data_IF_512082707102
#
_entry.id   IF_512082707102
#
_cell.length_a   1.000
_cell.length_b   1.000
_cell.length_c   1.000
_cell.angle_alpha   90.00
_cell.angle_beta   90.00
_cell.angle_gamma   90.00
#
_symmetry.space_group_name_H-M   'P 1'
#
loop_
_entity.id
_entity.type
_entity.pdbx_description
1 polymer ?
#
# COMPACT_ATOMS: atom_id res chain seq x y z
N UNK A 1 36.66 -18.55 9.28
CA UNK A 1 36.28 -19.67 9.75
C UNK A 1 36.68 -20.50 8.13
N UNK A 2 36.94 -21.73 7.86
CA UNK A 2 37.34 -22.95 6.93
C UNK A 2 35.73 -23.33 6.57
N UNK A 3 35.11 -23.48 5.04
CA UNK A 3 33.65 -23.76 4.63
C UNK A 3 33.71 -24.80 5.12
N UNK A 4 34.33 -26.06 5.34
CA UNK A 4 34.17 -27.15 5.59
C UNK A 4 33.40 -27.37 7.14
N UNK A 5 34.07 -26.75 8.04
CA UNK A 5 33.64 -26.22 9.31
C UNK A 5 32.36 -25.60 9.51
N UNK A 6 31.97 -24.88 8.74
CA UNK A 6 30.38 -24.17 8.72
C UNK A 6 29.56 -25.15 8.51
N UNK A 7 29.79 -26.07 7.12
CA UNK A 7 28.87 -27.35 6.73
C UNK A 7 29.23 -28.49 7.73
N UNK A 8 29.98 -28.62 8.61
CA UNK A 8 29.77 -30.10 9.31
C UNK A 8 28.64 -29.08 10.89
N UNK A 9 28.96 -27.84 11.13
CA UNK A 9 28.27 -27.32 12.39
C UNK A 9 27.19 -27.21 11.96
N UNK A 10 26.68 -26.82 10.30
CA UNK A 10 25.13 -27.29 9.42
C UNK A 10 24.57 -28.40 10.00
N UNK A 11 25.16 -29.31 9.93
CA UNK A 11 25.30 -30.76 9.78
C UNK A 11 24.57 -31.44 11.21
N UNK A 12 25.78 -30.93 12.09
CA UNK A 12 25.39 -31.21 13.42
C UNK A 12 24.28 -30.29 13.75
N UNK A 13 23.82 -29.38 13.56
CA UNK A 13 22.57 -28.78 13.97
C UNK A 13 21.24 -29.73 13.85
N UNK A 14 20.83 -29.61 12.18
CA UNK A 14 20.65 -30.17 11.73
C UNK A 14 19.98 -31.86 12.20
N UNK A 15 21.21 -32.76 12.70
CA UNK A 15 20.98 -33.59 13.01
C UNK A 15 20.62 -33.65 14.63
N UNK A 16 20.89 -32.71 15.77
CA UNK A 16 20.11 -32.69 16.89
C UNK A 16 18.81 -31.91 16.80
N UNK A 17 18.82 -31.57 15.65
CA UNK A 17 17.34 -31.16 15.57
C UNK A 17 16.07 -32.20 15.27
N UNK A 18 16.62 -33.18 14.38
CA UNK A 18 16.35 -34.18 14.09
C UNK A 18 16.30 -35.23 15.00
N UNK A 19 16.92 -35.04 15.96
CA UNK A 19 16.67 -36.28 16.80
C UNK A 19 15.61 -35.83 18.38
N UNK A 20 16.29 -34.58 18.35
CA UNK A 20 14.84 -33.81 19.22
C UNK A 20 13.74 -33.82 19.07
N UNK A 21 13.23 -33.59 17.64
CA UNK A 21 12.00 -33.97 16.94
C UNK A 21 11.52 -35.12 16.86
N UNK A 22 12.35 -36.75 16.64
CA UNK A 22 12.15 -37.38 16.98
C UNK A 22 11.67 -38.36 18.72
N UNK A 23 12.59 -37.33 19.59
CA UNK A 23 11.84 -37.99 20.89
C UNK A 23 11.21 -36.97 21.68
N UNK A 24 10.42 -36.18 20.75
CA UNK A 24 9.32 -34.96 21.00
C UNK A 24 8.16 -35.75 21.23
N UNK A 25 7.17 -35.98 22.14
CA UNK A 25 6.11 -36.67 21.93
C UNK A 25 5.25 -35.79 20.74
N UNK A 26 4.14 -36.97 19.76
CA UNK A 26 3.70 -35.61 19.41
C UNK A 26 2.55 -35.08 19.54
N UNK A 27 1.91 -35.28 20.42
CA UNK A 27 0.76 -34.29 21.64
C UNK A 27 1.08 -32.92 22.38
N UNK A 28 2.97 -33.04 22.13
CA UNK A 28 3.70 -32.06 22.29
C UNK A 28 3.77 -32.16 24.15
N UNK A 29 4.83 -31.22 24.73
CA UNK A 29 4.53 -31.37 26.23
C UNK A 29 4.20 -30.31 26.83
N UNK A 30 3.18 -30.71 28.07
CA UNK A 30 2.16 -30.00 28.52
C UNK A 30 3.35 -29.70 30.08
N UNK A 31 3.55 -28.18 30.30
CA UNK A 31 4.16 -27.41 31.54
C UNK A 31 3.10 -26.29 31.80
N UNK A 32 2.76 -26.58 32.55
CA UNK A 32 1.18 -25.99 33.16
C UNK A 32 0.19 -26.02 31.99
N UNK A 33 -0.13 -24.12 32.04
CA UNK A 33 -0.79 -24.20 30.57
C UNK A 33 -0.60 -24.06 29.13
N UNK A 34 1.15 -24.24 28.93
CA UNK A 34 1.77 -23.96 27.81
C UNK A 34 2.10 -25.28 27.16
N UNK A 35 1.43 -25.48 26.08
CA UNK A 35 1.75 -26.81 25.43
C UNK A 35 2.83 -26.42 24.37
N UNK A 36 3.97 -27.01 24.62
CA UNK A 36 5.29 -27.31 24.02
C UNK A 36 5.09 -28.07 23.11
N UNK A 37 4.91 -28.08 21.64
CA UNK A 37 5.35 -28.92 20.24
C UNK A 37 6.89 -28.44 19.78
N UNK A 38 7.10 -29.67 19.06
CA UNK A 38 8.37 -29.43 18.43
C UNK A 38 7.69 -30.78 17.08
N UNK A 39 8.42 -30.00 15.55
CA UNK A 39 7.83 -30.75 14.38
C UNK A 39 8.71 -32.67 14.30
N UNK A 40 8.05 -33.39 14.29
CA UNK A 40 8.72 -34.47 13.63
C UNK A 40 9.20 -34.36 12.40
N UNK A 41 10.53 -35.00 12.84
CA UNK A 41 11.70 -35.01 11.22
C UNK A 41 10.70 -35.57 9.97
N UNK A 42 9.62 -36.30 10.27
CA UNK A 42 8.80 -36.56 9.17
C UNK A 42 7.61 -35.57 8.56
N UNK A 43 7.07 -34.67 9.96
CA UNK A 43 6.28 -33.67 9.67
C UNK A 43 7.15 -32.42 8.94
N UNK A 44 8.22 -32.23 9.18
CA UNK A 44 9.15 -31.05 8.16
C UNK A 44 8.96 -31.85 6.38
N UNK A 45 9.94 -33.37 6.33
CA UNK A 45 10.31 -33.83 5.56
C UNK A 45 8.70 -34.18 4.72
N UNK A 46 7.41 -34.13 5.45
CA UNK A 46 5.88 -34.14 4.64
C UNK A 46 5.98 -33.50 3.50
N UNK A 47 6.59 -33.21 2.25
CA UNK A 47 5.66 -32.49 1.70
C UNK A 47 4.16 -32.54 1.36
N UNK A 48 3.57 -31.64 1.89
CA UNK A 48 2.42 -31.63 1.98
C UNK A 48 1.74 -32.40 -0.05
N UNK A 49 1.03 -32.28 -0.21
CA UNK A 49 0.25 -32.74 -1.24
C UNK A 49 -1.11 -31.25 -1.35
N UNK A 50 0.18 -30.04 -1.09
CA UNK A 50 -0.11 -28.80 -1.70
C UNK A 50 -0.25 -29.07 -3.05
N UNK A 51 -1.10 -29.21 -3.86
CA UNK A 51 -1.29 -28.87 -5.48
C UNK A 51 -0.01 -27.54 -5.27
N UNK A 52 1.13 -27.98 -6.00
CA UNK A 52 1.97 -26.84 -6.17
C UNK A 52 1.34 -26.35 -7.35
N UNK A 53 0.71 -25.34 -7.66
CA UNK A 53 0.45 -24.24 -8.60
C UNK A 53 1.83 -24.18 -9.18
N UNK A 54 1.99 -25.09 -10.29
CA UNK A 54 3.22 -25.26 -10.90
C UNK A 54 3.11 -23.81 -11.66
N UNK A 55 4.07 -22.89 -10.85
CA UNK A 55 4.54 -21.38 -11.22
C UNK A 55 5.50 -21.50 -12.41
N UNK A 56 5.69 -22.04 -13.10
CA UNK A 56 6.05 -22.29 -14.25
C UNK A 56 5.14 -22.81 -15.35
N UNK A 57 4.28 -23.58 -15.71
CA UNK A 57 3.53 -23.72 -16.22
C UNK A 57 2.36 -22.23 -16.30
N UNK A 58 2.04 -21.70 -15.27
CA UNK A 58 1.24 -20.24 -14.87
C UNK A 58 2.01 -19.61 -15.64
N UNK A 59 2.92 -19.20 -15.42
CA UNK A 59 3.93 -18.01 -16.28
C UNK A 59 4.45 -17.81 -17.59
N UNK A 60 3.74 -19.44 -17.79
CA UNK A 60 4.47 -20.08 -19.37
C UNK A 60 3.03 -19.68 -20.38
N UNK A 61 2.03 -19.88 -19.93
CA UNK A 61 0.48 -19.61 -19.91
C UNK A 61 0.21 -18.26 -20.00
N UNK A 62 0.99 -17.54 -19.24
CA UNK A 62 0.67 -15.88 -19.08
C UNK A 62 1.61 -15.66 -20.23
N UNK A 63 2.68 -15.80 -20.47
CA UNK A 63 3.49 -15.64 -21.56
C UNK A 63 2.95 -15.66 -22.40
N UNK A 64 2.58 -16.97 -23.17
CA UNK A 64 1.80 -17.06 -24.27
C UNK A 64 0.65 -16.32 -24.76
N UNK A 65 -0.09 -16.02 -23.72
CA UNK A 65 -1.21 -15.20 -23.50
C UNK A 65 -0.68 -13.58 -23.37
N UNK A 66 0.58 -12.99 -23.28
CA UNK A 66 1.02 -11.85 -23.98
C UNK A 66 0.62 -11.75 -25.10
N UNK A 67 1.24 -13.03 -26.06
CA UNK A 67 1.55 -13.10 -27.51
C UNK A 67 0.14 -12.63 -27.89
N UNK A 68 -0.89 -12.82 -27.52
CA UNK A 68 -2.56 -12.80 -27.93
C UNK A 68 -2.77 -11.24 -28.04
N UNK A 69 -2.36 -10.34 -27.56
CA UNK A 69 -2.70 -9.14 -27.50
C UNK A 69 -2.61 -8.90 -29.35
N UNK A 70 -2.53 -9.40 -29.94
CA UNK A 70 -2.14 -9.87 -31.92
C UNK A 70 -4.23 -10.50 -31.85
N UNK A 71 -4.89 -11.25 -30.72
CA UNK A 71 -6.34 -11.65 -31.22
C UNK A 71 -6.94 -10.73 -30.23
N UNK A 72 -6.74 -9.75 -29.63
CA UNK A 72 -7.90 -8.63 -29.58
C UNK A 72 -8.89 -8.09 -30.47
N UNK A 73 -8.76 -8.16 -31.95
CA UNK A 73 -9.72 -7.74 -32.93
C UNK A 73 -10.21 -9.07 -33.38
N UNK A 74 -10.46 -10.19 -32.88
CA UNK A 74 -11.18 -11.43 -33.34
C UNK A 74 -12.17 -11.98 -32.19
N UNK A 75 -11.65 -11.97 -31.27
CA UNK A 75 -12.57 -12.76 -29.87
C UNK A 75 -13.61 -11.63 -29.51
N UNK A 76 -14.76 -12.18 -28.89
CA UNK A 76 -15.68 -11.40 -28.53
C UNK A 76 -14.96 -11.71 -26.69
N UNK A 77 -14.63 -9.79 -26.86
CA UNK A 77 -13.69 -10.05 -25.37
C UNK A 77 -14.69 -10.28 -24.32
N UNK A 78 -15.40 -10.12 -24.03
CA UNK A 78 -16.59 -10.29 -23.02
C UNK A 78 -16.56 -12.11 -22.35
N UNK A 79 -16.93 -12.87 -23.57
CA UNK A 79 -16.67 -14.10 -23.54
C UNK A 79 -15.72 -14.46 -23.10
N UNK A 80 -14.22 -13.83 -23.48
CA UNK A 80 -12.78 -14.13 -22.64
C UNK A 80 -12.89 -14.04 -21.53
N UNK A 81 -13.06 -12.86 -21.29
CA UNK A 81 -12.90 -12.20 -19.53
C UNK A 81 -14.22 -13.01 -18.85
N UNK A 82 -14.94 -13.49 -19.33
CA UNK A 82 -16.18 -14.37 -18.72
C UNK A 82 -15.18 -15.78 -18.26
N UNK A 83 -14.53 -16.14 -19.38
CA UNK A 83 -14.00 -17.82 -19.35
C UNK A 83 -13.09 -17.13 -18.55
N UNK A 84 -11.54 -16.04 -18.38
CA UNK A 84 -11.02 -15.88 -17.58
C UNK A 84 -10.97 -15.94 -16.18
N UNK A 85 -12.37 -14.99 -15.78
CA UNK A 85 -12.53 -14.92 -14.20
C UNK A 85 -13.27 -16.39 -13.47
N UNK A 86 -13.92 -17.49 -14.45
CA UNK A 86 -14.35 -18.52 -13.99
C UNK A 86 -13.27 -19.42 -14.04
N UNK A 87 -12.39 -19.58 -15.30
CA UNK A 87 -11.62 -21.11 -15.19
C UNK A 87 -10.17 -20.91 -15.39
N UNK A 88 -9.89 -19.57 -15.40
CA UNK A 88 -8.32 -19.65 -15.42
C UNK A 88 -7.66 -19.71 -14.10
N UNK A 89 -6.69 -20.31 -14.27
CA UNK A 89 -5.82 -20.80 -13.06
C UNK A 89 -5.16 -19.56 -12.33
N UNK A 90 -4.85 -18.27 -12.90
CA UNK A 90 -4.58 -17.16 -12.55
C UNK A 90 -5.64 -16.09 -12.36
N UNK A 91 -7.12 -16.70 -12.49
CA UNK A 91 -8.23 -16.15 -11.81
C UNK A 91 -8.18 -15.45 -10.40
N UNK A 92 -8.57 -13.82 -10.40
CA UNK A 92 -9.07 -13.47 -9.24
C UNK A 92 -10.31 -14.69 -8.28
N UNK A 93 -9.56 -14.58 -7.45
CA UNK A 93 -11.06 -15.33 -5.87
C UNK A 93 -11.48 -14.72 -5.20
N UNK A 94 -12.95 -14.63 -5.87
CA UNK A 94 -13.78 -13.99 -5.21
C UNK A 94 -14.54 -14.42 -3.95
N UNK A 95 -15.46 -13.93 -3.09
CA UNK A 95 -16.10 -14.51 -2.19
C UNK A 95 -17.53 -15.15 -2.76
N UNK A 96 -17.54 -16.46 -1.99
CA UNK A 96 -18.26 -17.09 -2.86
C UNK A 96 -18.21 -17.21 -4.13
N UNK A 97 -17.04 -17.38 -4.85
CA UNK A 97 -16.93 -17.27 -6.07
C UNK A 97 -18.19 -16.63 -6.77
N UNK A 98 -18.55 -15.40 -6.67
CA UNK A 98 -18.91 -14.43 -7.04
C UNK A 98 -18.41 -13.85 -8.01
N UNK A 99 -17.71 -14.15 -9.48
CA UNK A 99 -17.98 -12.97 -10.35
C UNK A 99 -18.16 -11.42 -10.11
N UNK A 100 -19.49 -11.61 -9.78
CA UNK A 100 -20.19 -9.96 -9.56
C UNK A 100 -19.89 -9.34 -8.29
N UNK A 101 -19.25 -10.17 -7.52
CA UNK A 101 -18.97 -9.61 -6.34
C UNK A 101 -18.08 -7.95 -6.19
N UNK A 102 -17.97 -7.78 -7.11
CA UNK A 102 -17.48 -6.05 -6.89
C UNK A 102 -18.15 -5.39 -8.02
N UNK A 103 -19.53 -5.55 -8.48
CA UNK A 103 -20.35 -4.64 -9.12
C UNK A 103 -20.55 -3.68 -8.42
N UNK A 104 -21.15 -3.73 -7.50
CA UNK A 104 -21.64 -2.80 -6.63
C UNK A 104 -20.73 -1.37 -6.22
N UNK A 105 -19.28 -1.76 -6.07
CA UNK A 105 -18.08 -1.68 -5.97
C UNK A 105 -18.18 -0.15 -7.48
N UNK A 106 -18.54 -1.39 -8.31
CA UNK A 106 -18.55 -0.49 -9.73
C UNK A 106 -19.17 0.85 -9.99
N UNK A 107 -20.73 0.24 -9.56
CA UNK A 107 -21.80 1.31 -9.41
C UNK A 107 -21.34 2.39 -8.62
N UNK A 108 -20.99 2.07 -7.33
CA UNK A 108 -20.55 2.98 -6.58
C UNK A 108 -19.58 4.12 -7.55
N UNK A 109 -18.60 3.60 -7.77
CA UNK A 109 -17.42 4.42 -8.17
C UNK A 109 -17.99 5.05 -9.99
N UNK A 110 -18.99 4.52 -10.27
CA UNK A 110 -19.41 5.44 -12.09
C UNK A 110 -20.13 6.56 -11.62
N UNK A 111 -21.08 6.43 -10.74
CA UNK A 111 -21.58 7.12 -9.79
C UNK A 111 -20.95 8.61 -8.37
N UNK A 112 -20.59 7.88 -8.00
CA UNK A 112 -19.70 8.84 -6.65
C UNK A 112 -18.52 9.69 -7.69
N UNK A 113 -17.71 9.00 -8.37
CA UNK A 113 -16.91 9.62 -9.11
C UNK A 113 -17.45 10.53 -10.22
N UNK A 114 -18.39 11.17 -10.63
CA UNK A 114 -19.07 12.54 -11.29
C UNK A 114 -18.95 13.56 -9.65
N UNK A 115 -19.39 13.38 -9.18
CA UNK A 115 -19.17 14.55 -8.01
C UNK A 115 -17.91 14.94 -7.09
N UNK A 116 -17.23 13.43 -6.41
CA UNK A 116 -16.25 13.64 -5.59
C UNK A 116 -15.04 12.94 -5.80
N UNK A 117 -14.07 12.75 -5.10
CA UNK A 117 -12.64 11.91 -5.44
C UNK A 117 -13.43 10.34 -4.14
N UNK A 118 -12.69 9.63 -5.11
CA UNK A 118 -13.31 8.37 -4.55
C UNK A 118 -11.69 7.86 -4.56
N UNK A 119 -10.88 7.33 -3.10
CA UNK A 119 -9.62 7.43 -3.03
C UNK A 119 -9.42 5.57 -3.11
N UNK A 120 -9.01 4.82 -3.68
CA UNK A 120 -8.59 3.50 -3.43
C UNK A 120 -7.34 3.35 -2.52
N UNK A 121 -7.15 2.77 -1.46
CA UNK A 121 -6.29 1.85 -0.92
C UNK A 121 -5.47 0.90 -1.38
N UNK A 122 -4.60 0.61 -2.01
CA UNK A 122 -3.74 -0.71 -2.75
C UNK A 122 -2.69 -0.79 -1.22
N UNK A 123 -2.75 -1.56 -0.45
CA UNK A 123 -1.95 -2.23 0.38
C UNK A 123 -1.08 -3.64 -0.18
N UNK A 124 0.01 -3.86 0.06
CA UNK A 124 0.61 -4.97 -0.10
C UNK A 124 2.60 -4.67 0.47
N UNK A 125 2.59 -6.06 -0.03
CA UNK A 125 4.30 -5.91 0.53
C UNK A 125 5.84 -5.44 -0.09
N UNK A 126 6.56 -6.03 -0.56
CA UNK A 126 7.59 -5.59 -1.70
C UNK A 126 7.06 -5.62 -3.14
N UNK A 127 5.99 -6.19 -3.55
CA UNK A 127 5.34 -6.58 -4.93
C UNK A 127 5.00 -4.89 -5.34
N UNK A 128 4.61 -4.23 -4.59
CA UNK A 128 3.62 -3.20 -5.00
C UNK A 128 4.77 -2.26 -5.24
N UNK A 129 5.83 -2.19 -4.69
CA UNK A 129 7.22 -1.33 -3.90
C UNK A 129 7.67 -0.48 -5.71
N UNK A 130 7.92 0.54 -6.16
CA UNK A 130 8.25 1.29 -7.05
C UNK A 130 6.95 1.76 -7.88
N UNK A 131 5.42 1.44 -7.31
CA UNK A 131 4.46 1.82 -8.00
C UNK A 131 4.32 0.79 -9.07
N UNK A 132 4.94 -0.05 -9.23
CA UNK A 132 4.98 -0.95 -10.70
C UNK A 132 3.70 -1.59 -10.89
N UNK A 133 2.94 -2.26 -10.20
CA UNK A 133 1.76 -2.84 -10.25
C UNK A 133 0.57 -1.61 -10.25
N UNK A 134 0.75 -1.03 -9.16
CA UNK A 134 -0.37 0.01 -8.77
C UNK A 134 -0.16 0.82 -9.45
N UNK A 135 0.70 1.93 -10.50
CA UNK A 135 0.52 2.66 -11.23
C UNK A 135 -0.05 2.29 -12.69
N UNK A 136 0.04 1.25 -13.14
CA UNK A 136 -0.92 0.61 -14.39
C UNK A 136 -2.61 0.58 -13.97
N UNK A 137 -2.47 -0.19 -12.24
CA UNK A 137 -4.35 -0.29 -12.26
C UNK A 137 -4.84 1.42 -11.87
N UNK A 138 -3.76 1.90 -11.23
CA UNK A 138 -4.53 3.29 -11.38
C UNK A 138 -5.01 3.90 -12.23
N UNK A 139 -3.87 3.77 -13.61
CA UNK A 139 -4.46 4.76 -14.68
C UNK A 139 -5.37 3.46 -15.45
N UNK A 140 -5.64 2.30 -15.81
CA UNK A 140 -6.87 1.61 -16.06
C UNK A 140 -8.19 2.16 -15.23
N UNK A 141 -8.02 2.28 -14.05
CA UNK A 141 -9.37 2.78 -13.15
C UNK A 141 -9.42 4.12 -13.54
N UNK A 142 -8.60 5.15 -13.52
CA UNK A 142 -8.84 6.83 -14.31
C UNK A 142 -9.30 6.86 -15.45
N UNK A 143 -8.91 6.03 -16.55
CA UNK A 143 -8.93 6.13 -17.67
C UNK A 143 -10.64 5.42 -17.68
N UNK A 144 -10.91 4.72 -17.04
CA UNK A 144 -12.37 4.20 -16.97
C UNK A 144 -13.68 5.22 -16.18
N UNK A 145 -13.30 5.43 -14.96
CA UNK A 145 -13.86 5.99 -13.86
C UNK A 145 -14.11 7.54 -14.09
N UNK A 146 -12.97 8.01 -14.95
CA UNK A 146 -12.37 9.66 -14.40
C UNK A 146 -11.48 9.63 -13.49
N UNK A 147 -10.22 10.66 -13.15
CA UNK A 147 -10.03 11.53 -12.35
C UNK A 147 -8.63 11.47 -12.96
N UNK A 148 -7.77 11.34 -12.03
CA UNK A 148 -6.25 11.91 -12.01
C UNK A 148 -5.36 12.27 -10.92
N UNK A 149 -4.29 12.05 -10.76
CA UNK A 149 -3.27 12.11 -9.77
C UNK A 149 -2.54 10.84 -9.13
N UNK A 150 -1.28 10.58 -8.66
CA UNK A 150 -1.02 9.41 -8.33
C UNK A 150 -1.53 9.48 -6.49
N UNK A 151 -2.52 10.06 -5.81
CA UNK A 151 -3.45 9.43 -5.00
C UNK A 151 -2.29 9.70 -3.26
N UNK A 152 -2.90 9.51 -2.55
CA UNK A 152 -1.76 9.92 -1.39
C UNK A 152 -0.85 9.04 -1.44
N UNK A 153 0.24 9.72 -0.85
CA UNK A 153 1.47 9.91 -0.93
C UNK A 153 2.09 9.87 0.61
N UNK A 154 3.40 9.29 1.24
CA UNK A 154 3.54 9.97 2.75
C UNK A 154 4.18 11.09 2.52
N UNK A 155 4.38 11.60 3.67
CA UNK A 155 5.46 13.38 3.78
C UNK A 155 6.92 12.99 3.55
N UNK A 156 7.68 11.82 4.17
CA UNK A 156 8.84 11.57 3.56
C UNK A 156 8.65 10.06 2.82
N UNK A 157 8.58 9.58 1.48
CA UNK A 157 8.73 9.03 0.61
C UNK A 157 10.49 8.39 0.79
N UNK A 158 10.50 6.68 1.01
CA UNK A 158 11.58 5.86 1.02
C UNK A 158 12.10 5.21 0.29
N UNK A 159 10.81 4.67 -0.81
CA UNK A 159 10.44 3.83 -2.15
C UNK A 159 10.34 4.83 -3.01
N UNK A 160 11.23 4.87 -3.64
CA UNK A 160 10.89 6.01 -4.84
C UNK A 160 9.65 5.49 -5.74
N UNK A 161 9.01 5.75 -6.64
CA UNK A 161 7.76 5.98 -7.44
C UNK A 161 7.73 6.46 -8.89
N UNK A 162 7.41 5.35 -9.60
CA UNK A 162 7.29 5.87 -10.94
C UNK A 162 6.30 6.76 -11.71
N UNK A 163 5.50 7.25 -10.35
CA UNK A 163 4.36 8.25 -10.82
C UNK A 163 4.63 9.51 -9.96
N UNK A 164 4.99 9.33 -8.91
CA UNK A 164 5.65 10.60 -8.23
C UNK A 164 7.01 10.96 -8.13
N UNK A 165 7.30 12.05 -8.02
CA UNK A 165 8.26 12.91 -7.25
C UNK A 165 8.29 13.79 -5.80
N UNK A 166 9.19 13.53 -5.03
CA UNK A 166 8.55 14.21 -3.75
C UNK A 166 10.17 14.23 -3.47
N UNK A 167 10.17 15.48 -2.97
CA UNK A 167 11.06 15.81 -2.12
C UNK A 167 10.66 16.75 -0.81
N UNK A 168 11.46 16.82 0.11
CA UNK A 168 11.13 17.34 1.42
C UNK A 168 12.41 18.38 1.98
N UNK A 169 12.10 19.37 2.73
CA UNK A 169 13.20 19.69 4.06
C UNK A 169 12.29 20.28 4.90
N UNK A 170 13.27 20.48 6.55
CA UNK A 170 12.92 20.96 7.61
C UNK A 170 11.93 20.12 8.59
N UNK A 171 11.88 20.64 9.65
CA UNK A 171 11.73 19.97 10.58
C UNK A 171 10.88 18.34 11.13
N UNK A 172 10.91 17.73 9.91
CA UNK A 172 9.96 16.43 9.88
C UNK A 172 10.94 14.63 10.00
N UNK A 173 10.19 14.37 11.56
CA UNK A 173 10.33 12.65 11.71
C UNK A 173 9.63 12.08 11.47
N UNK A 174 10.16 11.02 10.17
CA UNK A 174 9.36 10.22 9.99
C UNK A 174 8.98 8.59 10.81
N UNK A 175 7.75 8.28 11.22
CA UNK A 175 7.67 7.22 11.78
C UNK A 175 6.74 6.21 11.05
N UNK A 176 6.92 4.51 10.79
CA UNK A 176 6.46 3.72 10.32
C UNK A 176 6.17 2.63 11.21
N UNK A 177 5.11 1.50 11.16
CA UNK A 177 4.78 0.54 11.76
C UNK A 177 4.96 -0.72 11.14
N UNK A 178 5.61 -0.65 9.91
CA UNK A 178 6.37 -1.94 9.11
C UNK A 178 7.52 -1.64 8.86
N UNK A 179 8.24 -3.22 8.25
CA UNK A 179 9.90 -2.84 7.95
C UNK A 179 10.12 -3.42 9.03
N UNK A 180 11.80 -3.35 9.47
CA UNK A 180 12.55 -3.71 10.33
C UNK A 180 12.53 -2.82 11.69
N UNK A 181 13.55 -3.22 12.15
CA UNK A 181 13.71 -2.87 13.32
C UNK A 181 14.52 -1.64 14.03
N UNK A 182 15.21 -1.28 12.80
CA UNK A 182 16.27 0.23 12.77
C UNK A 182 15.20 1.59 12.13
N UNK A 183 13.63 0.85 11.68
CA UNK A 183 12.71 2.31 11.36
C UNK A 183 12.06 2.57 12.69
N UNK A 184 12.67 3.88 12.55
CA UNK A 184 11.58 4.73 13.90
C UNK A 184 10.11 4.57 14.25
N UNK A 185 9.77 3.50 15.52
CA UNK A 185 8.41 3.84 15.63
C UNK A 185 7.73 4.60 16.95
N UNK A 186 6.80 5.01 16.58
CA UNK A 186 6.24 5.66 17.38
C UNK A 186 5.86 5.01 18.96
N UNK A 187 5.02 6.16 20.10
CA UNK A 187 5.16 5.96 21.33
C UNK A 187 3.32 5.16 21.38
N UNK A 188 2.98 5.72 20.26
CA UNK A 188 1.65 5.59 20.15
C UNK A 188 1.46 5.14 18.72
N UNK A 189 0.15 4.30 18.75
CA UNK A 189 -0.40 3.79 17.38
C UNK A 189 -1.16 4.70 16.42
N UNK A 190 -1.43 5.73 16.40
CA UNK A 190 -1.49 6.88 15.41
C UNK A 190 -1.20 7.20 14.03
N UNK A 191 -0.93 5.74 13.07
CA UNK A 191 -0.25 5.24 11.82
C UNK A 191 -0.96 5.90 10.43
N UNK A 192 -1.88 6.26 11.01
CA UNK A 192 -3.22 6.88 9.79
C UNK A 192 -3.20 5.84 8.83
N UNK A 193 -3.17 5.94 7.66
CA UNK A 193 -4.27 5.60 6.42
C UNK A 193 -2.84 4.81 5.58
N UNK A 194 -2.02 5.11 5.88
CA UNK A 194 -0.51 5.27 4.92
C UNK A 194 0.14 4.09 5.94
N UNK A 195 0.14 4.07 7.09
CA UNK A 195 0.85 3.49 8.15
C UNK A 195 1.77 3.54 8.01
N UNK A 196 2.26 5.00 7.85
CA UNK A 196 3.56 5.91 8.39
C UNK A 196 3.26 7.43 8.91
N UNK A 197 3.47 8.45 9.15
CA UNK A 197 3.26 9.46 8.97
C UNK A 197 4.68 10.38 9.92
N UNK A 198 4.60 12.17 9.29
CA UNK A 198 5.38 11.92 10.05
C UNK A 198 5.26 13.50 11.04
N UNK A 199 6.04 13.33 11.93
CA UNK A 199 5.89 14.59 13.01
C UNK A 199 6.74 15.64 12.92
N UNK A 200 6.12 16.78 12.64
CA UNK A 200 6.78 17.92 12.00
C UNK A 200 6.57 18.70 13.94
N UNK A 201 7.67 19.04 13.88
CA UNK A 201 8.01 20.21 15.36
C UNK A 201 8.51 21.38 14.78
N UNK A 202 8.76 22.30 14.08
CA UNK A 202 8.72 23.27 13.46
C UNK A 202 8.00 23.87 12.19
N UNK A 203 9.02 23.89 11.40
CA UNK A 203 8.99 24.13 10.09
C UNK A 203 9.45 23.26 9.06
N UNK A 204 8.98 23.05 8.19
CA UNK A 204 9.12 22.61 6.90
C UNK A 204 8.54 22.38 5.87
N UNK A 205 8.96 21.78 4.55
CA UNK A 205 8.68 22.15 3.34
C UNK A 205 8.14 21.15 2.40
N UNK A 206 7.17 20.57 1.71
CA UNK A 206 6.92 19.03 1.54
C UNK A 206 6.68 19.81 -0.34
N UNK A 207 7.15 19.54 -1.39
CA UNK A 207 7.48 19.46 -2.72
C UNK A 207 7.16 18.13 -3.13
N UNK A 208 5.84 17.86 -3.74
CA UNK A 208 5.43 16.64 -4.71
C UNK A 208 4.79 16.80 -5.98
N UNK A 209 5.15 16.01 -7.04
CA UNK A 209 4.68 16.07 -7.85
C UNK A 209 4.92 15.04 -9.29
N UNK A 210 4.70 15.11 -10.57
CA UNK A 210 4.70 14.30 -11.24
C UNK A 210 6.44 12.99 -11.31
N UNK A 211 6.59 12.09 -11.29
CA UNK A 211 7.70 11.86 -11.48
C UNK A 211 8.37 11.51 -13.04
N UNK A 212 9.84 11.89 -13.21
CA UNK A 212 10.49 12.06 -14.57
C UNK A 212 10.61 10.96 -15.51
N UNK A 213 10.15 10.00 -14.83
CA UNK A 213 10.34 8.89 -15.35
C UNK A 213 9.48 8.31 -16.73
N UNK A 214 9.80 8.42 -18.26
CA UNK A 214 9.37 8.73 -19.07
C UNK A 214 8.13 7.97 -19.30
N UNK A 215 7.89 6.63 -19.03
CA UNK A 215 6.60 5.97 -19.05
C UNK A 215 6.01 5.83 -18.03
N UNK A 216 5.83 7.07 -17.00
CA UNK A 216 4.80 7.48 -16.03
C UNK A 216 3.60 7.52 -17.00
N UNK A 217 2.53 6.71 -16.08
CA UNK A 217 1.15 6.92 -16.23
C UNK A 217 0.85 8.46 -16.78
N UNK A 218 0.02 8.51 -17.91
CA UNK A 218 -0.61 10.28 -18.76
C UNK A 218 -1.52 10.76 -17.30
N UNK A 219 -2.52 9.75 -16.84
CA UNK A 219 -3.64 10.46 -15.61
C UNK A 219 -2.92 10.67 -14.34
N UNK A 220 -1.30 10.12 -14.38
CA UNK A 220 -0.50 10.74 -12.91
C UNK A 220 0.36 11.87 -13.17
N UNK A 221 0.61 12.27 -14.40
CA UNK A 221 1.50 13.87 -14.28
C UNK A 221 0.53 14.81 -13.93
N UNK A 222 -0.48 15.14 -13.85
CA UNK A 222 -0.98 16.59 -13.42
C UNK A 222 -1.83 15.95 -12.25
N UNK A 223 -2.33 16.63 -11.96
CA UNK A 223 -3.08 17.17 -10.99
C UNK A 223 -3.94 18.19 -10.27
N UNK A 224 -5.35 18.85 -9.89
CA UNK A 224 -5.92 19.76 -9.66
C UNK A 224 -6.03 19.98 -8.10
N UNK A 225 -6.46 18.94 -7.61
CA UNK A 225 -6.30 18.85 -5.83
C UNK A 225 -5.07 18.63 -5.59
N UNK A 226 -5.04 19.28 -3.77
CA UNK A 226 -3.41 18.82 -2.95
C UNK A 226 -4.84 18.42 -1.74
N UNK A 227 -5.09 17.60 -0.73
CA UNK A 227 -5.50 17.45 0.05
C UNK A 227 -4.20 17.37 1.25
N UNK A 228 -3.49 17.83 2.37
CA UNK A 228 -2.76 18.04 3.18
C UNK A 228 -3.64 17.16 4.36
N UNK A 229 -3.39 16.10 4.94
CA UNK A 229 -3.67 15.03 5.98
C UNK A 229 -3.16 15.15 7.16
N UNK A 230 -3.80 15.48 8.35
CA UNK A 230 -2.69 16.52 9.28
C UNK A 230 -3.75 15.42 10.66
N UNK A 231 -2.88 15.48 11.61
CA UNK A 231 -3.53 14.48 12.92
C UNK A 231 -2.55 15.34 13.91
N UNK A 232 -3.57 15.32 15.16
CA UNK A 232 -3.04 15.80 16.75
C UNK A 232 -2.20 17.37 16.62
N UNK A 233 -2.95 18.38 15.30
CA UNK A 233 -1.87 19.60 15.38
C UNK A 233 -2.08 20.67 16.91
N UNK A 234 -0.93 21.27 17.26
CA UNK A 234 -1.35 22.39 17.89
C UNK A 234 -2.09 23.71 17.05
N UNK A 235 -2.47 24.88 18.24
CA UNK A 235 -2.81 25.70 17.94
C UNK A 235 -2.26 26.66 17.31
N UNK A 236 -2.35 27.34 16.00
CA UNK A 236 -1.86 28.31 15.31
C UNK A 236 -1.00 27.46 14.31
N UNK A 237 -1.32 25.77 14.18
CA UNK A 237 -0.89 25.29 12.96
C UNK A 237 -1.42 25.46 11.74
N UNK A 238 -0.20 26.09 10.78
CA UNK A 238 -0.43 26.53 9.13
C UNK A 238 -0.08 25.98 8.02
N UNK A 239 -0.74 25.86 6.97
CA UNK A 239 0.06 25.56 5.87
C UNK A 239 -0.13 26.20 4.54
N UNK A 240 0.91 26.38 3.86
CA UNK A 240 0.57 26.88 2.54
C UNK A 240 0.84 26.95 1.27
N UNK A 241 -0.18 26.38 0.26
CA UNK A 241 0.22 25.90 -0.82
C UNK A 241 -0.01 26.62 -2.30
N UNK A 242 0.55 27.32 -2.88
CA UNK A 242 0.43 28.36 -4.24
C UNK A 242 -0.39 29.78 -3.71
N UNK A 243 0.86 30.31 -2.78
CA UNK A 243 0.48 31.47 -2.10
C UNK A 243 -1.00 31.66 -1.23
N UNK A 244 -1.61 30.75 -1.17
CA UNK A 244 -2.92 30.05 -0.53
C UNK A 244 -2.64 29.59 0.90
N UNK A 245 -2.87 30.60 2.32
CA UNK A 245 -2.51 29.68 3.71
C UNK A 245 -3.66 29.08 4.61
N UNK A 246 -3.84 28.72 5.00
CA UNK A 246 -5.05 27.77 5.97
C UNK A 246 -4.46 27.33 7.41
N UNK A 247 -5.09 28.01 8.13
CA UNK A 247 -4.60 27.87 9.69
C UNK A 247 -5.76 27.32 10.36
N UNK A 248 -5.09 26.51 10.91
CA UNK A 248 -6.30 25.84 12.48
C UNK A 248 -5.80 26.22 13.47
N UNK A 249 -6.69 27.60 13.72
CA UNK A 249 -6.41 28.00 14.99
C UNK A 249 -5.92 27.56 16.64
N UNK A 250 -6.76 26.27 17.09
CA UNK A 250 -6.92 25.62 17.96
C UNK A 250 -6.21 24.17 18.25
N UNK A 251 -5.86 23.72 18.87
CA UNK A 251 -5.54 22.40 18.95
C UNK A 251 -6.39 21.30 18.59
N UNK A 252 -6.83 19.88 18.04
CA UNK A 252 -7.41 19.60 17.17
C UNK A 252 -6.91 18.27 17.64
N UNK A 253 -7.65 17.10 18.12
CA UNK A 253 -6.78 15.74 18.22
C UNK A 253 -7.52 14.93 16.93
N UNK A 254 -7.11 14.07 16.39
CA UNK A 254 -7.18 13.26 15.53
C UNK A 254 -7.19 14.08 13.91
N UNK A 255 -8.15 13.13 12.84
CA UNK A 255 -7.20 13.62 11.47
C UNK A 255 -8.71 15.30 11.00
N UNK A 256 -7.38 15.64 10.46
CA UNK A 256 -7.88 17.03 9.80
C UNK A 256 -7.59 16.75 8.27
N UNK A 257 -8.15 17.93 7.31
CA UNK A 257 -7.76 17.97 5.94
C UNK A 257 -7.41 18.96 5.12
N UNK A 258 -6.54 19.74 4.88
CA UNK A 258 -6.58 21.23 4.40
C UNK A 258 -6.58 20.61 3.16
N UNK A 259 -7.16 21.62 1.63
CA UNK A 259 -7.81 21.05 0.58
C UNK A 259 -7.14 22.45 0.03
N UNK A 260 -6.59 22.30 -1.19
CA UNK A 260 -6.23 23.08 -1.80
C UNK A 260 -6.98 22.85 -3.29
N UNK A 261 -7.51 23.98 -4.29
CA UNK A 261 -8.04 23.42 -5.62
C UNK A 261 -7.25 24.53 -6.51
N UNK A 262 -6.63 24.04 -7.61
CA UNK A 262 -6.78 24.51 -8.78
C UNK A 262 -7.34 24.90 -10.17
N UNK A 263 -7.45 26.12 -10.40
CA UNK A 263 -7.82 26.09 -11.39
C UNK A 263 -7.60 24.77 -12.63
N UNK A 264 -6.34 25.56 -13.35
CA UNK A 264 -5.53 24.51 -14.49
C UNK A 264 -4.92 23.14 -13.30
N UNK A 265 -5.15 21.81 -14.09
CA UNK A 265 -4.09 21.62 -13.65
C UNK A 265 -2.70 21.10 -13.66
N UNK A 266 -1.80 20.86 -12.34
CA UNK A 266 -0.57 21.17 -12.17
C UNK A 266 0.48 19.89 -12.23
N UNK A 267 1.77 19.88 -12.68
CA UNK A 267 2.32 18.85 -12.42
C UNK A 267 3.35 19.01 -11.15
N UNK A 268 3.24 19.92 -10.65
CA UNK A 268 3.91 19.79 -9.04
C UNK A 268 3.54 20.68 -8.25
N UNK A 269 3.53 21.09 -7.09
CA UNK A 269 3.39 21.80 -5.85
C UNK A 269 4.19 21.90 -4.96
N UNK A 270 4.56 23.07 -4.29
CA UNK A 270 5.17 22.61 -2.90
C UNK A 270 4.08 22.84 -1.58
N UNK A 271 4.00 22.21 -0.73
CA UNK A 271 3.29 22.81 0.58
C UNK A 271 4.64 23.53 1.41
N UNK A 272 4.15 24.30 2.13
CA UNK A 272 4.78 24.97 3.35
C UNK A 272 4.18 24.58 4.54
N UNK A 273 4.59 24.39 6.16
CA UNK A 273 4.06 23.96 7.00
C UNK A 273 4.91 24.98 7.98
N UNK A 274 4.14 25.02 8.64
CA UNK A 274 4.04 25.91 10.38
C UNK A 274 3.49 25.71 11.46
N UNK A 275 4.17 24.87 12.54
CA UNK A 275 3.56 24.62 13.69
C UNK A 275 3.80 23.66 14.15
N UNK A 276 3.19 22.82 15.32
CA UNK A 276 3.18 21.32 14.98
C UNK A 276 2.39 20.58 14.99
N UNK A 277 2.39 19.27 14.34
CA UNK A 277 1.26 18.42 14.07
C UNK A 277 1.71 17.03 13.36
N UNK A 278 0.99 16.28 13.65
CA UNK A 278 1.43 15.08 12.84
C UNK A 278 0.71 15.09 11.12
N UNK A 279 1.45 14.54 10.29
CA UNK A 279 1.88 14.83 8.88
C UNK A 279 1.24 13.31 8.80
N UNK A 280 0.05 12.81 8.28
CA UNK A 280 -0.36 11.73 7.80
C UNK A 280 -0.59 11.17 6.25
N UNK A 281 -0.12 12.58 5.09
CA UNK A 281 -0.16 12.44 3.78
C UNK A 281 -0.31 13.71 2.95
N UNK A 282 0.23 13.45 1.83
CA UNK A 282 -0.35 14.27 0.82
C UNK A 282 -0.89 13.81 -0.38
N UNK A 283 -2.55 14.27 -0.43
CA UNK A 283 -3.03 13.62 -1.77
C UNK A 283 -2.80 14.46 -2.93
N UNK A 284 -2.40 13.64 -3.85
CA UNK A 284 -2.57 14.38 -5.11
C UNK A 284 -3.82 13.96 -6.30
N UNK A 285 -4.81 14.38 -6.43
CA UNK A 285 -5.90 14.26 -7.39
C UNK A 285 -6.41 14.81 -8.11
N UNK A 286 -7.62 14.66 -9.10
CA UNK A 286 -8.23 15.38 -9.85
C UNK A 286 -9.48 16.42 -8.55
N UNK A 287 -10.37 17.16 -8.88
CA UNK A 287 -11.53 17.75 -8.45
C UNK A 287 -12.40 16.54 -7.78
N UNK A 288 -12.71 15.71 -9.22
CA UNK A 288 -13.95 14.20 -9.02
C UNK A 288 -12.78 13.25 -9.66
N UNK A 289 -13.24 11.57 -9.42
CA UNK A 289 -12.85 10.98 -10.25
C UNK A 289 -12.81 9.77 -9.42
N UNK A 290 -11.62 8.88 -9.91
CA UNK A 290 -11.12 7.71 -8.98
C UNK A 290 -9.69 8.36 -9.05
N UNK A 291 -9.13 7.50 -7.77
CA UNK A 291 -7.53 7.69 -7.56
C UNK A 291 -7.37 6.23 -6.62
N UNK A 292 -5.79 6.12 -6.45
CA UNK A 292 -5.79 4.79 -6.36
C UNK A 292 -4.47 5.58 -5.67
N UNK A 293 -3.97 5.13 -3.94
CA UNK A 293 -2.72 5.31 -3.29
C UNK A 293 -1.67 3.83 -3.16
N UNK A 294 -1.15 4.15 -3.36
CA UNK A 294 0.03 2.74 -3.17
C UNK A 294 0.65 2.74 -2.00
N UNK A 295 0.19 1.62 -1.14
CA UNK A 295 1.03 1.59 0.55
C UNK A 295 2.01 0.25 0.57
N UNK A 296 3.23 0.59 -0.27
CA UNK A 296 4.29 -0.61 -0.14
C UNK A 296 4.55 -0.86 1.39
N UNK A 297 4.21 -1.94 1.77
CA UNK A 297 4.50 -2.25 3.30
C UNK A 297 5.98 -3.38 3.18
N UNK A 298 7.01 -3.09 2.74
CA UNK A 298 8.39 -3.96 2.84
C UNK A 298 8.13 -4.63 4.12
N UNK A 299 8.03 -6.27 3.39
CA UNK A 299 7.78 -7.32 4.79
C UNK A 299 6.79 -7.83 5.82
N UNK A 300 6.07 -6.91 5.23
CA UNK A 300 4.72 -6.97 6.17
C UNK A 300 3.73 -8.11 5.57
N UNK A 301 3.55 -8.95 6.70
CA UNK A 301 2.33 -10.15 6.26
C UNK A 301 0.32 -9.81 6.38
N UNK A 302 0.30 -8.76 6.65
CA UNK A 302 -1.27 -8.03 6.34
C UNK A 302 -1.20 -7.93 7.83
N UNK A 303 -0.43 -8.40 8.92
CA UNK A 303 -0.91 -8.36 10.34
C UNK A 303 -0.98 -6.80 10.59
N UNK A 304 -0.26 -5.88 10.08
CA UNK A 304 -0.33 -4.47 10.36
C UNK A 304 -0.96 -3.97 11.01
N UNK A 305 -2.14 -4.25 10.73
CA UNK A 305 -3.71 -2.70 11.39
C UNK A 305 -3.88 -3.26 12.36
N UNK A 306 -3.87 -4.38 13.18
CA UNK A 306 -3.46 -5.01 14.51
C UNK A 306 -2.67 -4.04 14.93
N UNK A 307 -1.91 -3.18 14.73
CA UNK A 307 -0.91 -2.39 15.46
C UNK A 307 -1.05 -0.95 15.23
N UNK A 308 -2.22 -0.88 14.55
CA UNK A 308 -2.84 0.81 14.24
C UNK A 308 -3.75 0.67 15.11
N UNK A 309 -3.85 2.29 15.55
CA UNK A 309 -5.26 2.94 16.15
C UNK A 309 -6.46 2.65 15.06
N UNK A 310 -7.27 2.39 15.85
CA UNK A 310 -8.53 1.90 15.15
C UNK A 310 -9.63 3.06 14.54
N UNK A 311 -9.43 3.92 15.37
CA UNK A 311 -10.23 5.35 15.47
C UNK A 311 -9.81 6.33 14.91
N UNK A 312 -8.12 6.24 14.69
CA UNK A 312 -7.22 7.19 13.69
C UNK A 312 -7.32 6.69 12.58
N UNK A 313 -7.81 5.16 12.17
CA UNK A 313 -7.50 4.58 10.94
C UNK A 313 -8.84 5.34 10.60
N UNK A 314 -10.44 4.63 11.10
CA UNK A 314 -11.93 5.04 10.63
C UNK A 314 -11.69 6.33 10.10
N UNK A 315 -10.86 7.46 11.04
CA UNK A 315 -11.07 8.76 10.66
C UNK A 315 -10.77 8.83 9.88
N UNK A 316 -9.56 8.53 9.57
CA UNK A 316 -8.54 8.80 8.25
C UNK A 316 -9.30 8.33 6.73
N UNK A 317 -10.06 7.24 6.86
CA UNK A 317 -10.89 7.01 5.71
C UNK A 317 -11.79 7.83 5.02
N UNK A 318 -12.25 7.57 6.45
CA UNK A 318 -13.92 8.69 5.93
C UNK A 318 -13.66 10.04 5.85
N UNK A 319 -12.58 10.71 6.05
CA UNK A 319 -12.05 12.10 5.90
C UNK A 319 -11.94 12.09 4.42
N UNK A 320 -11.04 11.10 4.08
CA UNK A 320 -10.29 10.74 2.36
C UNK A 320 -11.32 10.06 1.73
N UNK A 321 -12.89 9.75 2.15
CA UNK A 321 -13.66 9.02 1.03
C UNK A 321 -12.74 8.01 0.23
N UNK A 322 -12.38 6.78 1.17
CA UNK A 322 -11.86 5.67 1.03
C UNK A 322 -12.61 4.46 1.09
#
# INVERSE_FOLDING_TARGET
>A
MKPYKVLIFIFLCFFVLAVLGSVFPPDGLKIGQITLRFPSPAAVFATSDEETLNVDKSVHDLQQKKNMQAIQSTIDSLKYYKNYVRNDVTRLYFPGNNYKYFDKLFALMENGSKNEVIHIMHYGDSQIEMDRISSLFRQRLQDQFGGMGAGIVPPIQTIPSFTVWQSYAGDLQRYVVYGDTSQPRAPHRRYGLLATFAQLYSNATISVGTSNYKKAPEKSKTFQCVNLIIGNNEAGFSATCKGKTQTISQTKKGVSVLKWEFQEPVSRTTVTLNGKAEIYGISMSGKKGVTLSNVPMRGCSGTIFTRIDSANLAQSYTQMNV
#
